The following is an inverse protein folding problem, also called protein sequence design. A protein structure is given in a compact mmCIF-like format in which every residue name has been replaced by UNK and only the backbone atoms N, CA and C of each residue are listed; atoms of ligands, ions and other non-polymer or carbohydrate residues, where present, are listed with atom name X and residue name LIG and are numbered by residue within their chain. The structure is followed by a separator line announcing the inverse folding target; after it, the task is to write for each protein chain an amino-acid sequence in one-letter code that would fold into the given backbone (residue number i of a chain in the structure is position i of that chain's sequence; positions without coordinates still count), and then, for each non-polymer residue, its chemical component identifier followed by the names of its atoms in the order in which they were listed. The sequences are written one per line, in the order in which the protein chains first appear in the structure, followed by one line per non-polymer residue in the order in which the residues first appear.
data_IF_382451100920
#
_entry.id   IF_382451100920
#
_cell.length_a   1.000
_cell.length_b   1.000
_cell.length_c   1.000
_cell.angle_alpha   90.00
_cell.angle_beta   90.00
_cell.angle_gamma   90.00
#
_symmetry.space_group_name_H-M   'P 1'
#
loop_
_entity.id
_entity.type
_entity.pdbx_description
1 polymer ?
#
# COMPACT_ATOMS: atom_id res chain seq x y z
N UNK A 1 54.05 -24.17 15.03
CA UNK A 1 52.87 -23.61 15.69
C UNK A 1 53.30 -21.91 16.49
N UNK A 2 54.94 -22.26 16.61
CA UNK A 2 55.50 -21.04 17.51
C UNK A 2 55.95 -19.86 16.74
N UNK A 3 56.28 -20.64 15.42
CA UNK A 3 56.29 -19.78 14.91
C UNK A 3 55.66 -19.26 13.77
N UNK A 4 54.59 -18.58 13.87
CA UNK A 4 53.40 -17.91 13.08
C UNK A 4 53.34 -16.69 13.00
N UNK A 5 54.20 -16.16 12.08
CA UNK A 5 54.29 -14.14 11.83
C UNK A 5 52.79 -13.55 12.57
N UNK A 6 52.66 -13.33 13.49
CA UNK A 6 51.71 -12.48 14.13
C UNK A 6 51.04 -11.41 13.02
N UNK A 7 49.79 -11.42 12.87
CA UNK A 7 49.31 -10.39 12.12
C UNK A 7 49.94 -8.96 12.33
N UNK A 8 49.72 -8.23 10.84
CA UNK A 8 50.40 -6.69 11.05
C UNK A 8 49.39 -5.84 11.72
N UNK A 9 50.10 -4.82 12.61
CA UNK A 9 49.21 -4.36 13.73
C UNK A 9 48.86 -2.87 13.08
N UNK A 10 47.66 -2.97 12.49
CA UNK A 10 46.73 -2.26 11.92
C UNK A 10 45.30 -2.19 12.17
N UNK A 11 44.38 -1.25 12.29
CA UNK A 11 42.98 -0.54 12.56
C UNK A 11 42.26 -1.74 11.92
N UNK A 12 42.27 -2.74 12.36
CA UNK A 12 41.36 -3.93 12.05
C UNK A 12 39.87 -3.77 12.38
N UNK A 13 39.10 -3.71 11.39
CA UNK A 13 37.84 -3.74 12.10
C UNK A 13 37.27 -4.93 12.16
N UNK A 14 37.26 -5.70 13.19
CA UNK A 14 36.79 -7.13 13.75
C UNK A 14 35.28 -7.15 13.99
N UNK A 15 34.50 -5.85 14.32
CA UNK A 15 33.21 -5.90 14.29
C UNK A 15 32.52 -5.18 12.87
N UNK A 16 31.52 -5.98 12.27
CA UNK A 16 31.05 -5.00 11.19
C UNK A 16 30.60 -3.94 11.04
N UNK A 17 30.35 -2.49 10.72
CA UNK A 17 29.58 -1.62 10.66
C UNK A 17 28.02 -2.23 10.89
N UNK A 18 27.38 -1.08 12.20
CA UNK A 18 26.63 -1.20 12.81
C UNK A 18 25.56 -0.51 12.23
N UNK A 19 25.62 -0.89 10.81
CA UNK A 19 24.30 -0.24 9.91
C UNK A 19 22.68 -0.74 9.74
N UNK A 20 22.40 0.02 10.12
CA UNK A 20 20.65 -0.44 10.17
C UNK A 20 19.91 -1.07 8.93
N UNK A 21 20.02 -2.42 9.22
CA UNK A 21 19.96 -3.38 7.91
C UNK A 21 17.96 -3.45 7.98
N UNK A 22 17.28 -3.56 7.04
CA UNK A 22 15.73 -3.55 7.22
C UNK A 22 16.01 -4.87 6.47
N UNK A 23 15.44 -5.88 7.59
CA UNK A 23 15.20 -7.28 7.41
C UNK A 23 13.39 -7.92 7.04
N UNK A 24 13.01 -8.51 6.13
CA UNK A 24 11.76 -9.11 6.53
C UNK A 24 11.76 -9.97 7.40
N UNK A 25 10.51 -9.73 8.57
CA UNK A 25 10.39 -11.11 9.48
C UNK A 25 9.43 -11.88 8.96
N UNK A 26 9.27 -13.43 9.59
CA UNK A 26 8.03 -13.93 9.63
C UNK A 26 7.03 -13.48 10.57
N UNK A 27 5.99 -13.27 10.06
CA UNK A 27 4.70 -13.20 10.91
C UNK A 27 3.80 -13.88 10.75
N UNK A 28 3.03 -14.60 11.76
CA UNK A 28 1.82 -15.07 11.68
C UNK A 28 0.65 -14.42 12.56
N UNK A 29 -0.81 -14.93 12.26
CA UNK A 29 -1.81 -14.30 12.68
C UNK A 29 -2.76 -15.19 13.17
N UNK A 30 -3.44 -15.08 14.51
CA UNK A 30 -5.16 -16.20 14.39
C UNK A 30 -5.77 -15.55 15.16
N UNK A 31 -6.98 -15.77 15.49
CA UNK A 31 -8.02 -15.46 15.87
C UNK A 31 -8.53 -15.96 17.01
N UNK A 32 -9.42 -15.24 18.52
CA UNK A 32 -10.29 -15.76 19.29
C UNK A 32 -11.39 -15.03 18.89
N UNK A 33 -12.49 -14.94 19.52
CA UNK A 33 -13.79 -14.48 19.05
C UNK A 33 -13.96 -12.97 19.17
N UNK A 34 -13.58 -12.68 20.57
CA UNK A 34 -13.04 -11.17 20.39
C UNK A 34 -12.01 -10.73 19.90
N UNK A 35 -11.11 -11.35 19.70
CA UNK A 35 -9.39 -10.68 19.54
C UNK A 35 -8.99 -10.84 18.51
N UNK A 36 -7.95 -10.40 17.22
CA UNK A 36 -6.51 -11.16 16.46
C UNK A 36 -5.58 -10.71 16.88
N UNK A 37 -5.02 -11.85 16.94
CA UNK A 37 -3.28 -11.83 17.67
C UNK A 37 -2.45 -11.63 16.62
N UNK A 38 -1.50 -10.92 16.46
CA UNK A 38 -0.74 -10.68 15.35
C UNK A 38 1.14 -11.35 15.94
N UNK A 39 1.67 -12.53 15.38
CA UNK A 39 2.46 -12.05 15.74
C UNK A 39 3.78 -12.43 15.02
N UNK A 40 4.70 -11.36 15.30
CA UNK A 40 6.02 -11.26 14.57
C UNK A 40 7.25 -12.55 15.63
N UNK A 41 7.58 -12.87 14.45
CA UNK A 41 8.96 -13.44 14.75
C UNK A 41 10.41 -12.50 14.58
N UNK A 42 10.70 -12.30 15.97
CA UNK A 42 12.23 -11.18 16.17
C UNK A 42 12.40 -11.72 17.13
N UNK A 43 14.20 -12.54 16.93
CA UNK A 43 14.45 -12.73 18.11
C UNK A 43 15.32 -11.80 19.07
N UNK A 44 15.17 -11.34 20.39
CA UNK A 44 16.23 -10.25 21.03
C UNK A 44 15.36 -9.24 20.47
N UNK A 45 14.18 -9.01 19.93
CA UNK A 45 13.95 -7.18 20.05
C UNK A 45 14.02 -6.41 21.15
N UNK A 46 14.78 -5.40 21.05
CA UNK A 46 14.71 -3.89 22.18
C UNK A 46 13.59 -3.69 22.39
N UNK A 47 13.01 -3.47 23.35
CA UNK A 47 11.33 -2.43 23.89
C UNK A 47 11.60 -1.51 23.39
N UNK A 48 12.95 -0.83 23.85
CA UNK A 48 13.02 0.45 24.22
C UNK A 48 13.15 1.48 22.85
N UNK A 49 13.84 0.49 21.68
CA UNK A 49 13.78 1.23 20.01
C UNK A 49 13.20 0.37 18.99
N UNK A 50 11.81 -0.21 20.09
CA UNK A 50 11.02 -1.15 18.82
C UNK A 50 9.23 0.07 18.89
N UNK A 51 8.76 0.85 18.42
CA UNK A 51 7.71 1.13 17.97
C UNK A 51 6.24 0.68 17.42
N UNK A 52 5.53 0.32 17.57
CA UNK A 52 3.82 -0.43 17.60
C UNK A 52 2.68 0.79 17.33
N UNK A 53 2.27 1.03 16.45
CA UNK A 53 1.25 2.48 16.28
C UNK A 53 0.06 1.25 15.64
N UNK A 54 -1.19 1.40 16.17
CA UNK A 54 -2.09 1.25 15.94
C UNK A 54 -3.33 1.96 15.89
N UNK A 55 -3.82 1.97 14.26
CA UNK A 55 -5.23 3.24 14.31
C UNK A 55 -6.42 1.87 14.24
N UNK A 56 -7.75 2.52 14.23
CA UNK A 56 -8.71 1.62 14.27
C UNK A 56 -8.64 0.56 13.21
N UNK A 57 -7.92 0.87 11.82
CA UNK A 57 -8.06 -0.42 10.83
C UNK A 57 -6.24 -0.39 10.79
N UNK A 58 -5.69 0.04 11.07
CA UNK A 58 -4.25 -0.26 10.77
C UNK A 58 -3.25 -0.41 11.72
N UNK A 59 -2.37 -1.05 11.55
CA UNK A 59 -1.34 -1.44 12.52
C UNK A 59 0.13 -1.40 11.71
N UNK A 60 1.07 0.06 12.16
CA UNK A 60 2.61 0.09 11.99
C UNK A 60 3.13 -0.40 12.95
N UNK A 61 3.86 -1.76 12.58
CA UNK A 61 5.20 -2.41 13.37
C UNK A 61 6.58 -1.70 12.96
N UNK A 62 7.06 -1.25 13.63
CA UNK A 62 8.78 -1.31 13.60
C UNK A 62 9.29 -1.70 14.61
N UNK A 63 10.34 -2.74 14.31
CA UNK A 63 10.86 -3.56 15.36
C UNK A 63 11.85 -3.75 15.17
N UNK A 64 12.94 -3.39 15.94
CA UNK A 64 14.46 -3.79 15.78
C UNK A 64 14.79 -4.67 16.91
N UNK A 65 15.79 -5.49 16.39
CA UNK A 65 16.09 -6.78 16.63
C UNK A 65 17.61 -7.38 16.15
N UNK A 66 18.34 -8.03 17.34
CA UNK A 66 19.65 -8.01 17.11
C UNK A 66 20.72 -6.79 16.85
N UNK A 67 20.67 -6.30 17.45
CA UNK A 67 21.09 -4.70 17.76
C UNK A 67 21.09 -3.88 16.28
N UNK A 68 20.94 -4.81 15.04
CA UNK A 68 21.33 -4.02 13.71
C UNK A 68 19.94 -3.85 12.75
N UNK A 69 19.44 -4.84 13.20
CA UNK A 69 18.22 -5.71 12.14
C UNK A 69 16.91 -4.61 12.53
N UNK A 70 16.06 -3.95 11.75
CA UNK A 70 14.99 -3.63 11.63
C UNK A 70 13.91 -4.12 10.49
N UNK A 71 12.82 -4.52 11.32
CA UNK A 71 11.45 -4.83 10.82
C UNK A 71 10.62 -3.56 10.55
N UNK A 72 10.04 -3.20 9.43
CA UNK A 72 9.29 -2.11 9.52
C UNK A 72 8.00 -3.10 8.21
N UNK A 73 6.90 -2.43 8.84
CA UNK A 73 5.41 -3.31 8.06
C UNK A 73 4.03 -3.01 8.59
N UNK A 74 3.35 -2.80 7.77
CA UNK A 74 1.87 -1.67 7.82
C UNK A 74 1.31 -3.08 7.52
N UNK A 75 0.08 -3.11 8.68
CA UNK A 75 -0.85 -3.89 8.73
C UNK A 75 -2.27 -3.31 7.66
N UNK A 76 -3.22 -3.76 7.09
CA UNK A 76 -3.93 -2.82 6.65
C UNK A 76 -5.18 -3.79 7.13
N UNK A 77 -5.80 -3.68 8.21
CA UNK A 77 -6.82 -4.61 9.04
C UNK A 77 -8.01 -5.16 8.19
N UNK A 78 -8.25 -6.00 7.70
CA UNK A 78 -9.71 -6.25 7.10
C UNK A 78 -10.80 -5.89 7.71
N UNK A 79 -10.61 -5.27 9.55
CA UNK A 79 -12.03 -5.00 10.34
C UNK A 79 -11.50 -3.94 11.32
N UNK A 80 -12.82 -3.34 12.35
CA UNK A 80 -12.18 -2.21 12.97
C UNK A 80 -11.94 -2.82 14.50
N UNK A 81 -10.42 -2.41 15.09
CA UNK A 81 -10.26 -2.72 15.93
C UNK A 81 -10.72 -1.49 17.30
N UNK A 82 -10.80 -2.32 18.25
CA UNK A 82 -10.34 -1.11 19.53
C UNK A 82 -9.52 -0.82 19.95
N UNK A 83 -8.55 0.45 19.73
CA UNK A 83 -7.20 0.52 20.44
C UNK A 83 -7.35 0.36 22.04
N UNK A 84 -7.62 0.89 22.43
CA UNK A 84 -7.72 1.30 23.85
C UNK A 84 -7.85 -0.24 25.08
N UNK A 85 -8.56 -1.42 24.24
CA UNK A 85 -8.48 -2.57 24.81
C UNK A 85 -7.63 -3.40 24.18
N UNK A 86 -6.83 -3.02 23.34
CA UNK A 86 -5.42 -3.92 22.40
C UNK A 86 -3.96 -3.47 23.50
N UNK A 87 -3.16 -4.23 23.37
CA UNK A 87 -2.15 -4.42 23.89
C UNK A 87 -0.66 -5.24 22.95
N UNK A 88 0.16 -4.87 23.57
CA UNK A 88 1.33 -5.56 23.02
C UNK A 88 2.06 -6.38 24.25
N UNK A 89 2.95 -7.60 23.49
CA UNK A 89 3.64 -8.19 24.75
C UNK A 89 4.92 -8.90 23.76
N UNK A 90 6.03 -8.10 24.30
CA UNK A 90 7.09 -8.60 23.76
C UNK A 90 7.80 -9.35 24.70
N UNK A 91 8.12 -10.41 23.52
CA UNK A 91 8.76 -11.80 24.68
C UNK A 91 10.25 -12.22 23.76
N UNK A 92 11.03 -12.62 24.05
CA UNK A 92 12.64 -12.96 23.69
C UNK A 92 12.74 -13.12 22.19
N UNK A 93 11.42 -14.47 21.84
CA UNK A 93 11.53 -14.88 20.82
C UNK A 93 10.75 -14.18 19.92
N UNK A 94 9.68 -13.27 20.05
CA UNK A 94 8.97 -13.15 19.32
C UNK A 94 7.64 -11.55 20.11
N UNK A 95 7.58 -11.03 19.00
CA UNK A 95 6.39 -9.83 19.64
C UNK A 95 5.12 -10.42 19.17
N UNK A 96 4.52 -10.16 19.98
CA UNK A 96 2.81 -10.47 20.02
C UNK A 96 1.92 -9.26 20.42
N UNK A 97 1.00 -9.11 19.46
CA UNK A 97 0.36 -7.82 19.15
C UNK A 97 -1.71 -8.35 19.31
N UNK A 98 -2.20 -8.13 20.52
CA UNK A 98 -3.12 -8.66 20.56
C UNK A 98 -4.01 -7.21 20.45
N UNK A 99 -4.62 -7.36 19.47
CA UNK A 99 -6.21 -6.12 18.88
C UNK A 99 -7.28 -7.03 19.22
N UNK A 100 -8.21 -5.67 19.88
CA UNK A 100 -9.51 -5.96 20.31
C UNK A 100 -10.25 -5.88 18.89
N UNK A 101 -11.08 -6.75 18.96
CA UNK A 101 -11.89 -6.43 17.62
C UNK A 101 -13.11 -5.10 17.86
N UNK A 102 -13.26 -4.36 17.33
CA UNK A 102 -14.66 -4.37 17.21
C UNK A 102 -15.97 -4.54 17.55
N UNK A 103 -16.06 -5.27 16.63
CA UNK A 103 -17.34 -6.20 16.29
C UNK A 103 -17.05 -7.72 16.26
N UNK A 104 -17.82 -8.55 16.38
CA UNK A 104 -17.58 -10.05 17.02
C UNK A 104 -17.30 -10.53 15.83
N UNK A 105 -16.98 -10.04 14.83
CA UNK A 105 -17.32 -11.23 13.24
C UNK A 105 -16.02 -11.69 13.06
N UNK A 106 -15.93 -12.78 12.78
CA UNK A 106 -14.93 -13.62 12.11
C UNK A 106 -14.18 -13.47 11.04
N UNK A 107 -12.16 -13.27 11.34
CA UNK A 107 -11.91 -12.95 9.71
C UNK A 107 -11.57 -13.62 9.00
N UNK A 108 -11.96 -13.35 7.42
CA UNK A 108 -11.25 -14.78 6.66
C UNK A 108 -9.78 -14.28 6.10
N UNK A 109 -9.37 -13.06 6.33
CA UNK A 109 -8.24 -12.61 6.67
C UNK A 109 -7.58 -11.45 7.64
N UNK A 110 -6.48 -11.44 7.29
CA UNK A 110 -5.62 -10.21 8.49
C UNK A 110 -6.31 -9.02 7.75
N UNK A 111 -5.69 -9.09 6.43
CA UNK A 111 -6.04 -7.31 5.16
C UNK A 111 -6.80 -7.57 4.48
N UNK A 112 -6.93 -6.32 4.43
CA UNK A 112 -8.08 -5.87 3.68
C UNK A 112 -7.97 -6.07 1.75
N UNK A 113 -8.07 -6.92 1.21
CA UNK A 113 -8.09 -6.90 -0.24
C UNK A 113 -7.85 -5.36 -0.69
N UNK A 114 -9.12 -5.13 -1.09
CA UNK A 114 -9.16 -3.71 -0.86
C UNK A 114 -8.63 -2.32 -0.83
N UNK A 115 -7.66 -2.44 -0.07
CA UNK A 115 -6.81 -1.10 0.16
C UNK A 115 -5.99 -0.94 -0.55
N UNK A 116 -6.21 -0.18 -1.36
CA UNK A 116 -5.26 0.97 -2.03
C UNK A 116 -4.64 1.63 -1.62
N UNK A 117 -3.81 1.73 -1.61
CA UNK A 117 -2.57 3.16 -0.72
C UNK A 117 -3.17 4.28 -1.36
N UNK A 118 -4.03 5.17 -0.42
CA UNK A 118 -4.37 6.52 -1.65
C UNK A 118 -2.57 7.32 -1.33
N UNK A 119 -2.16 7.50 -2.80
CA UNK A 119 -1.20 8.29 -3.14
C UNK A 119 -1.24 9.27 -2.08
N UNK A 120 -0.05 9.20 -1.16
CA UNK A 120 0.87 10.62 -0.41
C UNK A 120 0.96 11.54 -1.33
N UNK A 121 0.53 12.84 -0.91
CA UNK A 121 0.74 13.94 -1.78
C UNK A 121 2.48 14.18 -1.07
N UNK A 122 3.04 13.32 -2.42
CA UNK A 122 4.90 13.90 -2.57
C UNK A 122 5.17 15.50 -2.75
N UNK A 123 5.22 16.07 -1.06
CA UNK A 123 6.67 17.16 -1.23
C UNK A 123 7.93 16.94 -1.49
N UNK A 124 7.64 17.64 -2.58
CA UNK A 124 8.81 17.72 -3.52
C UNK A 124 9.92 18.65 -2.91
N UNK A 125 11.07 18.03 -2.53
CA UNK A 125 12.30 18.67 -2.02
C UNK A 125 13.40 18.11 -2.78
N UNK A 126 14.65 18.86 -3.43
CA UNK A 126 14.94 18.11 -4.61
C UNK A 126 16.61 18.45 -3.79
N UNK A 127 17.34 17.55 -4.82
CA UNK A 127 18.77 17.45 -5.34
C UNK A 127 19.83 16.71 -4.50
N UNK A 128 20.21 15.79 -4.96
CA UNK A 128 21.58 15.30 -5.70
C UNK A 128 22.13 14.41 -6.18
N UNK A 129 22.75 14.13 -7.88
CA UNK A 129 23.29 13.16 -8.14
C UNK A 129 24.86 12.97 -8.26
N UNK A 130 25.16 12.37 -7.75
CA UNK A 130 26.72 11.27 -8.68
C UNK A 130 26.01 10.57 -8.59
N UNK A 131 26.16 9.01 -10.11
CA UNK A 131 26.93 9.11 -11.07
C UNK A 131 28.01 8.04 -10.24
N UNK A 132 27.87 6.64 -10.57
CA UNK A 132 28.63 5.31 -10.89
C UNK A 132 27.97 4.17 -10.28
N UNK A 133 27.58 3.58 -10.09
CA UNK A 133 27.68 2.01 -9.75
C UNK A 133 27.62 1.09 -11.06
N UNK A 134 28.35 0.60 -11.58
CA UNK A 134 28.59 -0.30 -12.47
C UNK A 134 28.54 -1.67 -11.87
N UNK A 135 27.82 -2.82 -12.03
CA UNK A 135 27.99 -3.63 -11.09
C UNK A 135 29.23 -4.70 -11.99
N UNK A 136 29.89 -4.11 -10.85
CA UNK A 136 31.07 -5.72 -10.72
C UNK A 136 30.56 -6.64 -10.61
N UNK A 137 30.78 -7.56 -11.66
CA UNK A 137 30.50 -8.97 -11.45
C UNK A 137 32.02 -9.73 -11.37
N UNK A 138 32.28 -10.22 -10.08
CA UNK A 138 33.55 -11.16 -9.96
C UNK A 138 32.96 -12.04 -8.73
N UNK A 139 32.81 -13.05 -9.75
CA UNK A 139 32.78 -14.55 -9.55
C UNK A 139 33.84 -14.85 -9.47
N UNK A 140 34.21 -15.63 -8.51
CA UNK A 140 35.34 -16.14 -8.44
C UNK A 140 35.69 -17.54 -8.42
N UNK A 141 36.35 -18.17 -9.31
CA UNK A 141 36.06 -19.82 -9.41
C UNK A 141 37.16 -20.38 -8.60
N UNK A 142 36.36 -21.56 -7.71
CA UNK A 142 37.32 -22.40 -6.55
C UNK A 142 35.86 -23.15 -5.58
N UNK A 143 35.34 -23.84 -6.19
CA UNK A 143 35.16 -25.26 -5.91
C UNK A 143 34.33 -26.40 -6.33
N UNK A 144 34.75 -27.45 -6.02
CA UNK A 144 33.66 -28.67 -6.82
C UNK A 144 33.59 -29.01 -7.66
N UNK A 145 34.76 -29.65 -8.74
CA UNK A 145 34.63 -31.47 -8.57
C UNK A 145 33.78 -32.79 -9.27
N UNK A 146 34.90 -33.21 -10.12
CA UNK A 146 34.23 -34.42 -11.04
C UNK A 146 33.48 -35.22 -10.43
N UNK A 147 32.61 -35.79 -11.10
CA UNK A 147 31.97 -37.24 -10.51
C UNK A 147 30.78 -37.17 -11.99
N UNK A 148 31.02 -37.91 -12.81
CA UNK A 148 30.32 -39.64 -13.68
C UNK A 148 28.84 -39.49 -14.15
N UNK A 149 29.06 -39.66 -15.28
CA UNK A 149 27.86 -39.96 -16.84
C UNK A 149 26.47 -40.53 -15.99
N UNK A 150 25.95 -39.49 -16.66
CA UNK A 150 24.46 -39.62 -17.67
C UNK A 150 23.83 -38.74 -18.53
N UNK A 151 23.33 -39.18 -19.94
CA UNK A 151 23.09 -38.60 -21.15
C UNK A 151 21.90 -38.23 -20.95
N UNK A 152 21.05 -36.61 -21.51
CA UNK A 152 19.87 -35.92 -21.64
C UNK A 152 20.02 -34.28 -21.62
N UNK A 153 18.88 -34.03 -22.91
CA UNK A 153 19.43 -33.23 -23.51
C UNK A 153 18.78 -31.38 -23.30
N UNK A 154 19.82 -30.52 -23.25
CA UNK A 154 19.83 -29.34 -23.31
C UNK A 154 19.23 -28.39 -24.02
N UNK A 155 18.16 -27.71 -22.97
CA UNK A 155 17.31 -26.43 -23.67
C UNK A 155 18.14 -25.27 -22.43
N UNK A 156 18.51 -24.74 -23.14
CA UNK A 156 19.78 -23.08 -22.43
C UNK A 156 18.92 -22.55 -21.72
N UNK A 157 19.27 -21.92 -20.40
CA UNK A 157 18.54 -21.25 -19.75
C UNK A 157 17.75 -19.95 -20.12
N UNK A 158 18.55 -19.13 -20.56
CA UNK A 158 18.67 -17.95 -21.65
C UNK A 158 17.37 -17.72 -22.23
N UNK A 159 17.05 -18.77 -23.25
CA UNK A 159 16.04 -18.39 -23.58
C UNK A 159 14.69 -18.54 -22.70
N UNK A 160 14.67 -18.99 -21.82
CA UNK A 160 13.73 -19.35 -20.48
C UNK A 160 13.36 -17.27 -20.10
N UNK A 161 14.58 -16.87 -19.56
CA UNK A 161 14.60 -16.07 -19.28
C UNK A 161 14.22 -14.88 -19.61
N UNK A 162 14.43 -14.49 -21.15
CA UNK A 162 13.75 -14.14 -22.26
C UNK A 162 12.51 -13.99 -21.90
N UNK A 163 11.59 -15.45 -22.66
CA UNK A 163 10.40 -15.65 -22.54
C UNK A 163 9.91 -14.91 -21.03
N UNK A 164 10.15 -15.07 -20.37
CA UNK A 164 9.55 -14.69 -18.80
C UNK A 164 9.85 -13.18 -19.15
N UNK A 165 10.54 -12.35 -19.33
CA UNK A 165 10.48 -11.02 -19.38
C UNK A 165 9.80 -10.43 -20.47
N UNK A 166 9.95 -10.96 -21.38
CA UNK A 166 8.60 -10.53 -22.82
C UNK A 166 7.34 -11.00 -22.20
N UNK A 167 7.15 -12.13 -21.53
CA UNK A 167 5.70 -12.24 -21.07
C UNK A 167 5.26 -11.55 -19.78
N UNK A 168 6.54 -11.08 -18.92
CA UNK A 168 6.09 -9.68 -18.04
C UNK A 168 5.44 -8.64 -18.77
N UNK A 169 6.47 -7.86 -19.38
CA UNK A 169 6.30 -7.00 -20.35
C UNK A 169 5.12 -6.78 -21.01
N UNK A 170 4.71 -7.37 -22.02
CA UNK A 170 3.41 -7.87 -22.41
C UNK A 170 2.34 -7.96 -21.45
N UNK A 171 2.30 -8.73 -20.10
CA UNK A 171 1.31 -8.63 -18.80
C UNK A 171 0.88 -7.29 -18.92
N UNK A 172 2.26 -6.22 -18.51
CA UNK A 172 2.21 -5.26 -17.64
C UNK A 172 1.54 -4.07 -19.26
N UNK A 173 1.59 -4.40 -20.06
CA UNK A 173 1.14 -3.34 -21.38
C UNK A 173 -0.11 -4.17 -21.13
N UNK A 174 -0.98 -5.23 -21.39
CA UNK A 174 -2.19 -5.34 -21.53
C UNK A 174 -2.87 -4.92 -20.22
N UNK A 175 -2.25 -4.51 -19.29
CA UNK A 175 -2.53 -4.38 -17.97
C UNK A 175 -2.92 -2.51 -18.00
N UNK A 176 -1.76 -2.04 -18.20
CA UNK A 176 -2.01 -0.22 -19.06
C UNK A 176 -3.02 -0.36 -19.91
N UNK A 177 -3.25 -1.02 -21.07
CA UNK A 177 -4.25 -0.85 -22.27
C UNK A 177 -5.69 -0.95 -21.36
N UNK A 178 -6.05 -2.38 -20.44
CA UNK A 178 -7.34 -2.14 -19.81
C UNK A 178 -7.46 -1.20 -19.01
N UNK A 179 -6.91 -0.62 -18.20
CA UNK A 179 -7.03 0.81 -17.45
C UNK A 179 -6.79 1.75 -18.28
N UNK A 180 -6.25 1.87 -19.44
CA UNK A 180 -6.71 3.08 -20.21
C UNK A 180 -8.14 2.82 -20.73
N UNK A 181 -8.84 1.75 -21.48
CA UNK A 181 -9.93 1.87 -21.63
C UNK A 181 -11.07 2.30 -20.63
N UNK A 182 -10.69 1.62 -19.77
CA UNK A 182 -11.62 1.90 -17.93
C UNK A 182 -11.90 2.89 -17.87
N UNK A 183 -10.65 3.88 -17.89
CA UNK A 183 -10.70 5.63 -18.03
C UNK A 183 -11.32 6.20 -18.51
N UNK A 184 -11.75 6.04 -20.21
CA UNK A 184 -11.79 6.36 -21.41
C UNK A 184 -13.67 5.96 -21.47
N UNK A 185 -14.39 4.65 -20.80
CA UNK A 185 -15.59 4.36 -20.79
C UNK A 185 -15.78 5.28 -19.71
N UNK A 186 -15.22 5.42 -18.34
CA UNK A 186 -15.85 6.31 -17.38
C UNK A 186 -15.88 7.73 -17.39
N UNK A 187 -14.95 8.25 -18.27
CA UNK A 187 -14.87 9.88 -19.13
C UNK A 187 -16.06 9.94 -20.03
N UNK A 188 -16.23 9.14 -20.54
CA UNK A 188 -17.27 8.50 -21.35
C UNK A 188 -18.74 8.87 -20.65
N UNK A 189 -18.77 8.42 -19.81
CA UNK A 189 -20.54 8.02 -19.46
C UNK A 189 -20.44 9.19 -18.19
N UNK A 190 -19.02 9.88 -17.55
CA UNK A 190 -19.44 11.07 -16.78
C UNK A 190 -19.97 12.28 -18.02
N UNK A 191 -19.40 12.12 -19.40
CA UNK A 191 -19.54 13.45 -20.00
C UNK A 191 -20.91 13.31 -20.27
N UNK A 192 -21.50 12.09 -20.37
CA UNK A 192 -22.85 11.58 -21.03
C UNK A 192 -23.93 12.15 -20.12
N UNK A 193 -23.36 12.27 -19.12
CA UNK A 193 -24.22 12.60 -17.70
C UNK A 193 -24.81 14.17 -17.66
N UNK A 194 -23.39 14.77 -17.66
CA UNK A 194 -23.33 16.14 -17.54
C UNK A 194 -24.26 16.99 -18.52
N UNK A 195 -23.81 16.21 -19.74
CA UNK A 195 -24.51 16.69 -21.02
C UNK A 195 -26.32 16.55 -20.36
N UNK A 196 -26.85 15.14 -20.15
CA UNK A 196 -28.35 15.33 -19.78
C UNK A 196 -28.78 16.12 -18.60
N UNK A 197 -27.61 16.89 -17.91
CA UNK A 197 -27.98 17.32 -16.41
C UNK A 197 -28.03 18.51 -16.66
N UNK A 198 -27.36 19.24 -18.45
CA UNK A 198 -27.35 20.45 -18.75
C UNK A 198 -28.88 20.48 -19.68
N UNK A 199 -29.25 19.54 -20.33
CA UNK A 199 -30.44 19.36 -20.70
C UNK A 199 -31.16 19.94 -19.76
N UNK A 200 -31.67 19.11 -19.14
CA UNK A 200 -32.27 19.23 -17.92
C UNK A 200 -32.60 20.21 -17.06
N UNK A 201 -31.05 20.80 -16.62
CA UNK A 201 -31.38 22.04 -16.13
C UNK A 201 -31.92 23.42 -17.37
N UNK A 202 -31.43 23.29 -18.55
CA UNK A 202 -32.36 23.84 -19.49
C UNK A 202 -33.37 23.86 -19.71
N UNK A 203 -33.96 22.94 -19.47
CA UNK A 203 -36.12 22.83 -19.42
C UNK A 203 -36.56 23.25 -18.21
N UNK A 204 -35.86 23.15 -17.08
CA UNK A 204 -36.05 23.61 -15.68
C UNK A 204 -36.58 25.33 -15.58
N UNK A 205 -34.94 25.78 -16.58
CA UNK A 205 -35.11 27.39 -16.78
C UNK A 205 -35.74 27.48 -17.21
N UNK A 206 -36.15 27.19 -18.90
CA UNK A 206 -37.58 27.31 -19.32
C UNK A 206 -38.83 27.17 -18.87
N UNK A 207 -38.72 25.64 -18.35
CA UNK A 207 -40.92 26.23 -17.23
C UNK A 207 -40.89 27.19 -16.35
N UNK A 208 -39.35 27.43 -15.52
CA UNK A 208 -39.67 28.58 -14.18
C UNK A 208 -39.86 30.08 -15.14
N UNK A 209 -39.22 30.56 -16.48
CA UNK A 209 -39.52 31.91 -17.21
C UNK A 209 -40.86 31.66 -18.03
N UNK A 210 -41.88 30.63 -18.07
CA UNK A 210 -43.14 29.91 -18.18
C UNK A 210 -44.06 30.21 -17.19
N UNK A 211 -43.83 30.32 -16.05
CA UNK A 211 -44.60 30.15 -15.04
C UNK A 211 -44.18 31.97 -14.38
N UNK A 212 -42.76 31.95 -14.50
CA UNK A 212 -42.88 33.88 -14.20
C UNK A 212 -44.05 35.08 -15.21
N UNK A 213 -44.38 33.92 -16.48
CA UNK A 213 -44.84 34.76 -17.24
C UNK A 213 -46.77 34.83 -17.42
N UNK A 214 -46.86 33.60 -16.68
CA UNK A 214 -47.88 33.20 -16.56
C UNK A 214 -48.50 34.01 -15.26
N UNK A 215 -47.41 34.27 -14.48
CA UNK A 215 -48.00 34.44 -13.09
C UNK A 215 -48.31 36.19 -12.86
N UNK A 216 -48.05 36.80 -14.29
CA UNK A 216 -48.13 37.99 -14.72
C UNK A 216 -49.70 38.15 -15.31
N UNK A 217 -50.52 36.99 -15.85
CA UNK A 217 -51.63 37.27 -16.32
C UNK A 217 -52.79 37.18 -15.60
N UNK A 218 -53.07 36.30 -14.30
CA UNK A 218 -54.14 36.21 -13.60
C UNK A 218 -53.99 37.86 -12.30
N UNK A 219 -53.84 38.95 -12.87
CA UNK A 219 -54.18 39.97 -11.80
C UNK A 219 -55.53 40.23 -12.36
N UNK A 220 -56.42 40.00 -11.26
CA UNK A 220 -57.63 40.65 -11.88
C UNK A 220 -57.72 42.09 -11.90
N UNK A 221 -58.36 42.80 -12.85
CA UNK A 221 -58.69 44.01 -13.50
C UNK A 221 -59.68 44.69 -11.94
N UNK A 222 -59.09 45.72 -11.34
CA UNK A 222 -59.70 46.39 -10.33
C UNK A 222 -60.72 47.36 -11.06
N UNK A 223 -62.18 46.58 -10.75
CA UNK A 223 -63.00 47.41 -11.26
C UNK A 223 -63.67 48.60 -10.44
N UNK A 224 -62.93 49.68 -11.01
CA UNK A 224 -63.12 50.89 -9.80
C UNK A 224 -64.61 50.93 -9.79
N UNK A 225 -65.14 50.42 -8.92
CA UNK A 225 -66.98 50.89 -8.07
C UNK A 225 -67.42 52.54 -8.19
N UNK A 226 -67.68 52.53 -8.39
CA UNK A 226 -68.28 54.20 -8.54
C UNK A 226 -69.20 53.89 -7.34
N UNK A 227 -69.10 54.21 -6.35
CA UNK A 227 -69.73 54.58 -4.78
C UNK A 227 -70.17 55.99 -5.11
N UNK A 228 -71.59 55.97 -5.92
CA UNK A 228 -72.51 57.36 -5.80
C UNK A 228 -72.55 57.39 -3.77
N UNK A 229 -72.51 58.40 -3.06
CA UNK A 229 -72.51 59.05 -1.90
C UNK A 229 -73.99 60.18 -2.14
N UNK A 230 -74.84 60.00 -2.35
CA UNK A 230 -76.18 61.14 -1.83
C UNK A 230 -75.88 61.92 -0.34
#
# INVERSE_FOLDING_TARGET
FLDQKGCTTGKHRWIPKQDKKKVACRYDWHQTGNCVVLTVYAKNSNPDSCSIEANRTAVSCQIQFESNKVFKRNFHLWGVINIKQSSVNMVPSKVEITLRKADQVAWGKLEDPNYKPEPEPVEENILEIPESYQPDWDINDDDISDSDEEEAPEVTQQKITEQITEGLMKKQQEMQNSKRKEVEEEMKRVMEEKRRAEEEKRKLQEQRKQEDQEGYEDMPDLEDGEADVE
#
